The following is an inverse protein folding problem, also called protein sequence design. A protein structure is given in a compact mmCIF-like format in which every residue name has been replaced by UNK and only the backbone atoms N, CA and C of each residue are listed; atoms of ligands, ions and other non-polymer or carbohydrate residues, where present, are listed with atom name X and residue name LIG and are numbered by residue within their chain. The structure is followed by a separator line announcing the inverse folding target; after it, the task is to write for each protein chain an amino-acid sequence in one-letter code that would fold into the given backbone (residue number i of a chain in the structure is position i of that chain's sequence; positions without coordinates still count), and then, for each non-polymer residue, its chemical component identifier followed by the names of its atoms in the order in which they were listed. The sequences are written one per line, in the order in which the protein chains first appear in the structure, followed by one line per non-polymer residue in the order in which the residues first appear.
data_IF_393379250906
#
_entry.id   IF_393379250906
#
_cell.length_a   1.000
_cell.length_b   1.000
_cell.length_c   1.000
_cell.angle_alpha   90.00
_cell.angle_beta   90.00
_cell.angle_gamma   90.00
#
_symmetry.space_group_name_H-M   'P 1'
#
loop_
_entity.id
_entity.type
_entity.pdbx_description
1 polymer ?
#
# COMPACT_ATOMS: atom_id res chain seq x y z
N UNK A 1 -4.84 -1.85 19.05
CA UNK A 1 -4.87 -3.54 18.50
C UNK A 1 -3.54 -4.75 19.26
N UNK A 2 -3.88 -5.81 19.50
CA UNK A 2 -2.47 -6.36 20.08
C UNK A 2 -2.43 -7.62 19.25
N UNK A 3 -0.77 -7.87 18.81
CA UNK A 3 -1.27 -9.08 18.22
C UNK A 3 -0.98 -10.61 19.21
N UNK A 4 -1.75 -11.12 18.93
CA UNK A 4 -1.88 -12.61 19.31
C UNK A 4 -0.75 -13.61 18.48
N UNK A 5 0.25 -13.49 19.32
CA UNK A 5 1.42 -14.21 19.02
C UNK A 5 1.49 -15.46 18.71
N UNK A 6 0.51 -15.98 19.68
CA UNK A 6 0.29 -17.68 20.00
C UNK A 6 -0.77 -18.02 18.77
N UNK A 7 -1.42 -17.31 18.66
CA UNK A 7 -2.07 -17.75 16.95
C UNK A 7 -1.78 -17.64 15.88
N UNK A 8 -0.24 -16.27 15.97
CA UNK A 8 0.31 -16.67 14.58
C UNK A 8 1.21 -18.08 14.71
N UNK A 9 2.14 -18.19 16.28
CA UNK A 9 2.71 -19.47 15.99
C UNK A 9 2.16 -20.97 16.05
N UNK A 10 1.02 -20.57 16.00
CA UNK A 10 0.08 -22.17 15.61
C UNK A 10 -0.21 -21.94 14.37
N UNK A 11 -0.69 -20.98 13.72
CA UNK A 11 -0.71 -20.91 12.47
C UNK A 11 0.30 -21.10 11.89
N UNK A 12 1.52 -20.54 12.36
CA UNK A 12 3.25 -21.01 11.33
C UNK A 12 3.49 -22.49 11.52
N UNK A 13 3.38 -23.34 12.43
CA UNK A 13 3.77 -24.34 12.87
C UNK A 13 3.04 -25.70 12.24
N UNK A 14 1.14 -24.83 12.12
CA UNK A 14 0.22 -26.02 11.21
C UNK A 14 0.28 -25.95 9.93
N UNK A 15 1.14 -24.70 8.99
CA UNK A 15 1.36 -24.35 7.83
C UNK A 15 2.93 -24.67 7.39
N UNK A 16 3.75 -25.07 8.39
CA UNK A 16 5.29 -25.02 7.76
C UNK A 16 5.54 -25.48 6.53
N UNK A 17 6.63 -25.04 6.23
CA UNK A 17 6.91 -24.93 4.90
C UNK A 17 5.95 -24.76 3.43
N UNK A 18 4.69 -24.17 3.67
CA UNK A 18 3.68 -23.73 2.65
C UNK A 18 4.17 -22.22 2.75
N UNK A 19 4.19 -21.49 1.74
CA UNK A 19 4.17 -20.06 1.61
C UNK A 19 2.42 -19.20 1.97
N UNK A 20 2.98 -18.36 2.73
CA UNK A 20 2.17 -17.12 3.20
C UNK A 20 1.65 -16.12 3.24
N UNK A 21 0.45 -15.98 2.75
CA UNK A 21 0.00 -14.48 2.62
C UNK A 21 -0.13 -13.85 3.98
N UNK A 22 0.55 -12.74 4.10
CA UNK A 22 0.35 -11.61 5.29
C UNK A 22 -0.12 -10.53 4.67
N UNK A 23 -1.20 -9.71 4.75
CA UNK A 23 -2.53 -8.87 4.28
C UNK A 23 -2.56 -7.79 5.27
N UNK A 24 -2.32 -6.74 5.30
CA UNK A 24 -2.70 -5.50 6.29
C UNK A 24 -2.88 -3.95 6.25
N UNK A 25 -2.88 -2.99 6.81
CA UNK A 25 -2.72 -1.67 5.95
C UNK A 25 -1.44 -1.43 7.21
N UNK A 26 -0.80 -0.72 6.35
CA UNK A 26 0.84 -0.12 6.21
C UNK A 26 0.87 0.40 7.93
N UNK A 27 0.45 0.91 8.67
CA UNK A 27 0.38 1.59 9.76
C UNK A 27 -0.04 0.74 10.78
N UNK A 28 -1.02 -0.46 10.66
CA UNK A 28 -0.80 -1.58 11.59
C UNK A 28 0.22 -2.31 11.13
N UNK A 29 0.49 -2.70 10.17
CA UNK A 29 1.26 -3.82 10.16
C UNK A 29 2.80 -3.28 11.18
N UNK A 30 3.01 -1.73 10.34
CA UNK A 30 4.41 -1.03 11.31
C UNK A 30 3.96 -1.45 12.91
N UNK A 31 3.12 -0.73 13.13
CA UNK A 31 2.82 -0.53 14.89
C UNK A 31 2.43 -1.91 15.61
N UNK A 32 1.61 -2.65 14.99
CA UNK A 32 1.61 -4.15 15.70
C UNK A 32 2.41 -5.47 14.98
N UNK A 33 2.93 -5.85 14.16
CA UNK A 33 3.35 -6.23 13.66
C UNK A 33 5.09 -6.01 14.21
N UNK A 34 5.64 -4.63 12.97
CA UNK A 34 7.12 -4.15 13.31
C UNK A 34 7.28 -4.37 14.79
N UNK A 35 6.65 -3.15 15.73
CA UNK A 35 6.26 -2.05 16.73
C UNK A 35 6.61 -3.35 17.75
N UNK A 36 5.52 -4.59 17.87
CA UNK A 36 5.39 -5.16 19.13
C UNK A 36 6.28 -6.58 19.07
N UNK A 37 6.90 -7.23 17.91
CA UNK A 37 7.56 -8.32 17.63
C UNK A 37 9.52 -7.20 18.21
N UNK A 38 9.72 -5.92 18.02
CA UNK A 38 10.67 -5.27 18.66
C UNK A 38 10.66 -5.22 19.49
N UNK A 39 9.56 -4.38 20.61
CA UNK A 39 9.72 -4.24 21.45
C UNK A 39 9.49 -5.54 22.84
N UNK A 40 9.19 -6.46 22.28
CA UNK A 40 9.44 -7.61 22.95
C UNK A 40 9.95 -8.98 22.82
N UNK A 41 11.48 -8.14 21.50
CA UNK A 41 12.27 -9.24 21.62
C UNK A 41 11.63 -10.31 21.08
N UNK A 42 10.29 -10.83 20.94
CA UNK A 42 9.80 -12.41 20.24
C UNK A 42 9.84 -12.47 18.55
N UNK A 43 10.53 -13.43 18.27
CA UNK A 43 10.77 -13.87 16.96
C UNK A 43 9.95 -14.67 16.28
N UNK A 44 9.17 -14.38 15.33
CA UNK A 44 8.46 -15.31 14.74
C UNK A 44 8.92 -15.32 13.19
N UNK A 45 9.26 -16.87 12.47
CA UNK A 45 10.00 -16.29 10.95
C UNK A 45 8.71 -16.50 9.86
N UNK A 46 8.74 -15.29 9.31
CA UNK A 46 8.15 -15.44 8.18
C UNK A 46 8.62 -14.93 6.77
N UNK A 47 10.05 -15.70 6.74
CA UNK A 47 11.34 -15.26 5.92
C UNK A 47 10.37 -16.11 4.41
N UNK A 48 9.11 -17.55 4.58
CA UNK A 48 8.48 -17.94 3.24
C UNK A 48 7.35 -17.27 2.76
N UNK A 49 6.89 -15.61 3.79
CA UNK A 49 5.54 -14.68 3.72
C UNK A 49 5.95 -14.15 2.71
N UNK A 50 4.28 -13.76 1.86
CA UNK A 50 4.36 -12.33 1.22
C UNK A 50 4.06 -11.85 2.33
N UNK A 51 4.02 -10.16 2.52
CA UNK A 51 3.53 -9.29 2.75
C UNK A 51 2.94 -8.60 1.00
N UNK A 52 1.72 -7.89 1.29
CA UNK A 52 0.90 -7.00 0.50
C UNK A 52 0.16 -5.76 1.95
N UNK A 53 0.51 -5.40 1.34
CA UNK A 53 0.15 -3.46 2.10
C UNK A 53 -0.55 -2.72 1.34
N UNK A 54 -0.86 -1.12 2.37
CA UNK A 54 -1.42 -0.57 1.28
C UNK A 54 -2.15 0.27 2.59
N UNK A 55 -2.99 1.70 2.14
CA UNK A 55 -3.60 2.55 2.65
C UNK A 55 -2.82 3.90 3.34
N UNK A 56 -1.04 3.84 3.83
CA UNK A 56 -0.64 4.87 3.84
C UNK A 56 -0.59 4.71 5.86
N UNK A 57 0.05 5.76 5.87
CA UNK A 57 0.05 5.98 7.59
C UNK A 57 -0.73 6.82 8.28
N UNK A 58 -1.94 7.35 7.75
CA UNK A 58 -2.60 8.36 8.00
C UNK A 58 -3.04 9.18 8.72
N UNK A 59 -3.72 9.13 10.54
CA UNK A 59 -3.13 9.51 11.77
C UNK A 59 -1.85 9.88 12.38
N UNK A 60 -0.66 9.09 11.98
CA UNK A 60 0.50 8.08 12.12
C UNK A 60 1.52 8.61 11.55
N UNK A 61 1.39 9.91 11.24
CA UNK A 61 2.20 10.16 9.42
C UNK A 61 3.37 10.62 10.27
N UNK A 62 3.42 11.23 11.99
CA UNK A 62 4.33 11.36 12.77
C UNK A 62 4.95 10.01 13.25
N UNK A 63 5.44 9.12 12.57
CA UNK A 63 5.74 7.90 13.08
C UNK A 63 5.83 7.31 11.59
N UNK A 64 5.55 7.78 10.40
CA UNK A 64 5.95 7.33 9.73
C UNK A 64 7.32 7.26 9.16
N UNK A 65 7.95 5.96 8.09
CA UNK A 65 9.71 6.08 7.78
C UNK A 65 9.06 5.59 6.27
N UNK A 66 10.57 5.66 6.12
CA UNK A 66 10.44 5.31 4.59
C UNK A 66 10.30 3.81 4.24
N UNK A 67 10.30 4.17 3.12
CA UNK A 67 9.66 2.30 2.19
C UNK A 67 10.99 1.58 2.66
N UNK A 68 12.17 1.78 2.81
CA UNK A 68 13.37 1.36 2.78
C UNK A 68 13.58 0.77 4.11
N UNK A 69 13.16 1.64 4.93
CA UNK A 69 13.26 1.56 6.38
C UNK A 69 12.09 0.50 7.04
N UNK A 70 10.59 0.37 6.30
CA UNK A 70 9.60 -0.33 6.52
C UNK A 70 10.48 -1.92 6.28
N UNK A 71 10.53 -2.03 4.70
CA UNK A 71 11.16 -3.46 4.62
C UNK A 71 12.35 -3.91 5.60
N UNK A 72 13.24 -3.05 5.75
CA UNK A 72 14.16 -3.91 6.59
C UNK A 72 14.16 -4.00 7.88
N UNK A 73 12.93 -3.09 8.39
CA UNK A 73 12.55 -3.50 9.68
C UNK A 73 11.77 -4.83 10.03
N UNK A 74 11.10 -5.17 9.04
CA UNK A 74 10.19 -6.34 8.90
C UNK A 74 11.10 -7.62 8.32
N UNK A 75 12.34 -7.01 7.78
CA UNK A 75 13.09 -8.29 7.60
C UNK A 75 13.87 -8.46 8.41
N UNK A 76 14.34 -7.49 9.35
CA UNK A 76 15.06 -8.03 10.90
C UNK A 76 14.09 -8.59 12.03
N UNK A 77 12.72 -7.75 12.02
CA UNK A 77 11.88 -9.25 13.06
C UNK A 77 11.48 -10.03 12.57
N UNK A 78 10.93 -10.07 11.60
CA UNK A 78 9.98 -11.41 11.30
C UNK A 78 10.52 -12.14 10.25
N UNK A 79 11.92 -11.53 9.32
CA UNK A 79 12.69 -12.46 8.17
C UNK A 79 11.94 -12.10 6.96
N UNK A 80 10.43 -11.40 6.55
CA UNK A 80 9.96 -11.01 5.68
C UNK A 80 11.28 -10.38 4.71
N UNK A 81 10.99 -10.74 3.34
CA UNK A 81 11.59 -10.46 2.10
C UNK A 81 10.78 -9.66 1.12
N UNK A 82 9.76 -10.34 0.92
CA UNK A 82 9.30 -10.16 0.12
C UNK A 82 7.68 -9.08 0.49
N UNK A 83 8.35 -7.98 0.33
CA UNK A 83 6.91 -6.90 0.82
C UNK A 83 6.40 -6.22 -0.78
N UNK A 84 5.27 -5.88 -0.57
CA UNK A 84 4.74 -5.31 -1.81
C UNK A 84 3.64 -4.16 -1.39
N UNK A 85 3.91 -3.06 -2.12
CA UNK A 85 2.87 -1.97 -1.06
C UNK A 85 1.43 -2.51 -2.38
N UNK A 86 0.47 -2.17 -2.28
CA UNK A 86 -0.46 -1.56 -3.07
C UNK A 86 -1.83 -0.35 -2.82
N UNK A 87 -2.00 0.27 -4.09
CA UNK A 87 -2.52 1.36 -4.20
C UNK A 87 -3.97 0.91 -4.93
N UNK A 88 -4.98 1.24 -4.44
CA UNK A 88 -6.63 1.29 -4.85
C UNK A 88 -7.66 2.05 -4.04
N UNK A 89 -8.93 2.18 -4.48
CA UNK A 89 -9.79 2.86 -3.55
C UNK A 89 -10.93 2.47 -3.85
N UNK A 90 -11.86 2.98 -2.52
CA UNK A 90 -13.53 2.05 -2.38
C UNK A 90 -13.93 2.42 -3.63
N UNK A 91 -13.49 3.97 -3.80
CA UNK A 91 -14.55 4.19 -5.37
C UNK A 91 -14.07 3.16 -6.53
N UNK A 92 -13.17 3.05 -6.79
CA UNK A 92 -12.78 1.96 -8.09
C UNK A 92 -12.52 0.89 -7.39
N UNK A 93 -14.26 -0.10 -6.89
CA UNK A 93 -13.43 -1.40 -6.35
C UNK A 93 -13.02 -2.19 -8.15
N UNK A 94 -11.81 -3.33 -7.40
CA UNK A 94 -11.48 -4.08 -8.34
C UNK A 94 -9.81 -3.50 -9.16
N UNK A 95 -10.35 -1.97 -9.08
CA UNK A 95 -8.95 -1.20 -9.25
C UNK A 95 -7.49 -1.45 -8.70
N UNK A 96 -7.00 -2.58 -8.56
CA UNK A 96 -5.92 -2.43 -7.64
C UNK A 96 -4.52 -2.49 -8.06
N UNK A 97 -3.60 -1.75 -7.91
CA UNK A 97 -2.55 -1.50 -8.59
C UNK A 97 -0.93 -2.33 -7.60
N UNK A 98 -0.59 -3.09 -7.59
CA UNK A 98 0.53 -3.62 -7.00
C UNK A 98 1.88 -3.09 -7.25
N UNK A 99 2.73 -2.90 -6.47
CA UNK A 99 3.78 -2.85 -6.26
C UNK A 99 4.82 -3.76 -6.90
N UNK A 100 5.27 -3.53 -8.08
CA UNK A 100 6.32 -4.91 -8.31
C UNK A 100 7.92 -4.90 -7.34
N UNK A 101 9.03 -5.84 -8.32
CA UNK A 101 10.08 -6.09 -7.20
C UNK A 101 10.88 -4.63 -7.61
N UNK A 102 10.42 -3.77 -8.02
CA UNK A 102 11.43 -2.67 -8.46
C UNK A 102 10.26 -1.69 -8.16
N UNK A 103 9.86 -1.48 -6.92
CA UNK A 103 8.82 -0.55 -6.29
C UNK A 103 8.02 0.65 -6.80
N UNK A 104 7.66 -0.34 -8.07
CA UNK A 104 6.89 0.31 -9.03
C UNK A 104 5.52 0.10 -9.30
N UNK A 105 4.95 0.41 -8.72
CA UNK A 105 2.76 0.38 -9.16
C UNK A 105 2.79 -0.08 -10.65
N UNK A 106 1.62 -0.89 -11.18
CA UNK A 106 1.63 -1.56 -12.23
C UNK A 106 0.01 -1.59 -12.45
N UNK A 107 -0.10 -0.58 -13.79
CA UNK A 107 -1.83 -0.52 -13.87
C UNK A 107 -1.97 -1.99 -14.66
N UNK A 108 -3.55 -2.57 -14.31
CA UNK A 108 -4.36 -3.96 -14.74
C UNK A 108 -4.34 -3.61 -16.45
N UNK A 109 -4.03 -4.43 -17.11
CA UNK A 109 -4.81 -4.48 -18.56
C UNK A 109 -5.95 -3.96 -19.06
N UNK A 110 -7.06 -3.59 -17.65
CA UNK A 110 -8.18 -3.31 -18.22
C UNK A 110 -7.94 -1.59 -17.63
N UNK A 111 -6.79 -1.39 -17.00
CA UNK A 111 -7.20 -0.05 -16.54
C UNK A 111 -6.48 1.00 -17.19
N UNK A 112 -6.43 2.53 -17.01
CA UNK A 112 -5.76 3.61 -17.58
C UNK A 112 -5.78 4.50 -16.61
N UNK A 113 -3.89 4.93 -16.62
CA UNK A 113 -3.66 5.90 -15.71
C UNK A 113 -3.34 6.99 -16.55
N UNK A 114 -3.81 8.31 -15.68
CA UNK A 114 -2.90 9.72 -16.55
C UNK A 114 -2.46 10.50 -15.22
N UNK A 115 -1.41 10.94 -15.70
CA UNK A 115 -0.58 12.02 -14.67
C UNK A 115 -1.40 13.36 -14.71
N UNK A 116 -1.60 14.25 -14.36
CA UNK A 116 -2.71 15.67 -15.03
C UNK A 116 -1.96 16.99 -14.13
N UNK A 117 -1.79 17.70 -14.78
CA UNK A 117 -1.37 19.04 -14.45
C UNK A 117 -1.51 19.44 -13.35
N UNK A 118 -1.03 19.86 -12.18
CA UNK A 118 -2.63 20.35 -11.17
C UNK A 118 -2.84 22.14 -11.23
N UNK A 119 -2.67 23.05 -12.76
CA UNK A 119 -2.82 24.11 -12.81
C UNK A 119 -4.00 24.33 -14.08
N UNK A 120 -3.87 23.19 -15.03
CA UNK A 120 -4.33 23.54 -16.10
C UNK A 120 -5.18 22.05 -16.53
N UNK A 121 -5.27 20.69 -15.81
CA UNK A 121 -5.84 19.48 -16.24
C UNK A 121 -4.96 18.62 -17.47
N UNK A 122 -3.56 19.56 -17.91
CA UNK A 122 -3.14 18.70 -19.57
C UNK A 122 -2.51 17.77 -18.80
N UNK A 123 -2.16 16.79 -19.74
CA UNK A 123 -1.53 15.76 -19.46
C UNK A 123 0.03 15.99 -19.23
N UNK A 124 0.43 15.19 -18.37
CA UNK A 124 1.95 15.97 -17.64
C UNK A 124 2.93 14.49 -18.60
N UNK A 125 3.97 14.70 -18.97
CA UNK A 125 4.69 14.11 -19.46
C UNK A 125 5.69 12.96 -18.35
N UNK A 126 5.85 11.74 -19.29
CA UNK A 126 6.51 10.62 -18.36
C UNK A 126 7.74 11.89 -17.68
N UNK A 127 7.43 11.17 -15.91
CA UNK A 127 8.66 12.09 -15.18
C UNK A 127 8.12 13.24 -14.65
N UNK A 128 7.01 13.79 -14.82
CA UNK A 128 6.55 14.82 -13.92
C UNK A 128 5.04 14.42 -13.16
N UNK A 129 5.41 15.36 -11.69
CA UNK A 129 4.56 14.93 -11.17
C UNK A 129 3.09 15.89 -11.12
N UNK A 130 2.00 15.14 -10.74
CA UNK A 130 0.42 15.64 -11.24
C UNK A 130 -0.63 14.86 -10.42
N UNK A 131 -1.65 15.25 -10.94
CA UNK A 131 -2.81 14.23 -9.80
C UNK A 131 -3.01 13.42 -10.85
N UNK A 132 -3.23 11.89 -9.91
CA UNK A 132 -3.16 10.46 -10.46
C UNK A 132 -4.94 10.66 -10.97
N UNK A 133 -5.27 10.59 -12.62
CA UNK A 133 -6.29 9.97 -13.14
C UNK A 133 -6.45 8.60 -13.51
N UNK A 134 -7.21 7.72 -13.06
CA UNK A 134 -7.50 6.37 -13.06
C UNK A 134 -8.49 6.29 -13.52
N UNK A 135 -8.72 5.14 -14.83
CA UNK A 135 -10.06 4.51 -15.77
C UNK A 135 -9.83 3.30 -15.57
N UNK A 136 -11.36 2.59 -15.15
CA UNK A 136 -11.15 1.23 -15.21
C UNK A 136 -12.76 0.91 -15.87
N UNK A 137 -13.05 -0.11 -16.08
CA UNK A 137 -14.50 -0.62 -16.93
C UNK A 137 -15.02 -1.35 -15.44
N UNK A 138 -14.00 -1.81 -14.38
CA UNK A 138 -14.59 -3.06 -13.55
C UNK A 138 -15.49 -2.18 -12.47
N UNK A 139 -15.93 -0.91 -12.56
CA UNK A 139 -16.38 -0.12 -11.27
C UNK A 139 -17.83 -0.10 -11.96
N UNK A 140 -18.59 -1.46 -11.59
CA UNK A 140 -19.92 -1.81 -12.35
C UNK A 140 -20.83 -1.06 -11.27
N UNK A 141 -21.04 -1.43 -10.16
CA UNK A 141 -21.50 -1.02 -8.58
C UNK A 141 -21.86 0.71 -8.52
N UNK A 142 -20.84 1.48 -8.74
CA UNK A 142 -20.38 2.89 -8.73
C UNK A 142 -19.89 3.35 -9.41
N UNK A 143 -20.18 4.97 -9.85
CA UNK A 143 -19.41 5.67 -11.66
C UNK A 143 -18.06 5.79 -10.99
N UNK A 144 -17.62 4.78 -11.16
CA UNK A 144 -16.32 5.20 -10.54
C UNK A 144 -14.92 4.71 -11.78
N UNK A 145 -15.79 4.98 -12.94
CA UNK A 145 -15.22 4.10 -14.41
C UNK A 145 -14.17 5.42 -14.39
N UNK A 146 -14.18 6.64 -14.25
CA UNK A 146 -13.47 8.03 -14.85
C UNK A 146 -13.11 8.67 -13.62
N UNK A 147 -11.95 8.52 -12.36
CA UNK A 147 -12.08 9.25 -11.61
C UNK A 147 -10.29 10.49 -11.40
N UNK A 148 -10.54 11.64 -11.44
CA UNK A 148 -9.72 12.13 -10.45
C UNK A 148 -9.49 12.53 -8.97
N UNK A 149 -8.45 11.98 -8.43
CA UNK A 149 -7.99 11.38 -7.46
C UNK A 149 -7.41 12.55 -6.65
N UNK A 150 -7.22 12.73 -5.09
CA UNK A 150 -6.69 13.17 -4.87
C UNK A 150 -5.24 13.24 -4.37
N UNK A 151 -4.53 11.98 -5.09
CA UNK A 151 -3.53 11.79 -4.70
C UNK A 151 -2.67 12.08 -5.77
N UNK A 152 -1.11 12.30 -5.47
CA UNK A 152 0.19 12.67 -6.59
C UNK A 152 0.42 11.91 -7.09
N UNK A 153 1.36 11.29 -8.56
CA UNK A 153 2.07 10.52 -8.52
C UNK A 153 2.99 10.97 -9.91
N UNK A 154 3.67 10.33 -10.34
CA UNK A 154 4.46 10.31 -11.42
C UNK A 154 4.50 8.98 -12.23
N UNK A 155 3.96 9.05 -13.93
CA UNK A 155 4.22 8.48 -14.67
C UNK A 155 5.83 8.31 -15.21
N UNK A 156 6.30 6.76 -14.81
CA UNK A 156 7.63 6.58 -14.95
C UNK A 156 8.24 6.16 -16.28
N UNK A 157 7.10 5.49 -16.81
CA UNK A 157 7.02 4.65 -18.13
C UNK A 157 6.19 3.63 -18.61
N UNK A 158 6.40 3.08 -19.51
CA UNK A 158 5.34 2.22 -20.28
C UNK A 158 6.49 0.76 -21.47
N UNK A 159 6.07 -0.10 -20.79
CA UNK A 159 6.56 -1.06 -21.58
C UNK A 159 7.94 -1.50 -20.76
N UNK A 160 8.83 -0.66 -20.36
CA UNK A 160 10.03 -0.92 -20.22
C UNK A 160 10.32 -1.20 -18.18
N UNK A 161 9.74 -1.14 -17.78
CA UNK A 161 9.67 -1.25 -16.28
C UNK A 161 10.80 -2.56 -16.38
N UNK A 162 12.15 -2.47 -15.41
CA UNK A 162 12.79 -3.52 -15.11
C UNK A 162 12.48 -4.54 -14.66
N UNK A 163 11.92 -4.86 -14.34
CA UNK A 163 10.62 -5.88 -14.00
C UNK A 163 10.08 -6.95 -14.66
N UNK A 164 10.51 -6.40 -16.25
CA UNK A 164 9.80 -7.03 -17.36
C UNK A 164 8.27 -7.03 -17.30
N UNK A 165 7.35 -6.66 -16.52
CA UNK A 165 5.81 -6.26 -16.79
C UNK A 165 5.33 -4.85 -17.77
N UNK A 166 4.86 -5.31 -18.64
CA UNK A 166 4.03 -4.91 -19.84
C UNK A 166 3.21 -3.74 -18.82
N UNK A 167 3.14 -2.96 -20.29
CA UNK A 167 1.96 -2.04 -19.49
C UNK A 167 2.55 -0.51 -18.78
N UNK A 168 1.83 0.87 -18.51
CA UNK A 168 2.36 1.58 -17.45
C UNK A 168 2.79 1.18 -16.03
N UNK A 169 3.70 1.93 -15.80
CA UNK A 169 3.58 1.95 -14.16
C UNK A 169 4.17 3.35 -13.70
N UNK A 170 4.13 3.68 -12.74
CA UNK A 170 4.48 4.57 -12.06
C UNK A 170 4.45 4.30 -10.34
N UNK A 171 4.63 5.82 -9.48
CA UNK A 171 5.30 5.85 -8.46
C UNK A 171 3.80 6.86 -7.71
N UNK A 172 3.99 6.62 -6.03
CA UNK A 172 3.09 7.33 -5.82
C UNK A 172 4.20 8.65 -5.20
N UNK A 173 3.48 10.05 -4.79
CA UNK A 173 3.85 10.98 -4.54
C UNK A 173 3.33 11.70 -3.22
N UNK A 174 2.25 10.98 -3.27
CA UNK A 174 1.48 11.67 -1.17
C UNK A 174 -0.12 12.19 -2.25
N UNK A 175 -0.83 12.74 -1.37
CA UNK A 175 -1.91 13.29 -1.17
C UNK A 175 -2.04 14.53 -1.39
N UNK A 176 -2.48 15.81 -1.89
CA UNK A 176 -2.46 17.07 -2.28
C UNK A 176 -3.24 17.35 -0.87
N UNK A 177 -2.84 18.70 -0.33
CA UNK A 177 -2.66 19.51 0.81
C UNK A 177 -3.89 19.47 1.44
N UNK A 178 -4.84 19.58 0.30
CA UNK A 178 -6.43 19.57 1.14
C UNK A 178 -7.19 18.49 1.31
N UNK A 179 -6.61 17.63 0.62
CA UNK A 179 -7.04 16.22 0.94
C UNK A 179 -8.22 15.74 2.10
N UNK A 180 -9.28 15.55 2.33
CA UNK A 180 -9.30 14.94 3.89
C UNK A 180 -9.13 13.84 3.83
N UNK A 181 -8.39 13.58 5.35
CA UNK A 181 -7.36 12.50 5.74
C UNK A 181 -8.79 10.86 5.99
N UNK A 182 -9.79 10.70 5.13
CA UNK A 182 -10.24 9.63 4.80
C UNK A 182 -9.66 8.35 4.60
N UNK A 183 -10.24 7.52 4.80
CA UNK A 183 -9.86 6.01 3.95
C UNK A 183 -10.59 4.69 4.70
N UNK A 184 -10.78 3.61 3.99
CA UNK A 184 -11.61 2.60 4.34
C UNK A 184 -11.32 1.98 5.88
N UNK A 185 -10.23 2.40 7.10
CA UNK A 185 -10.06 1.78 8.13
C UNK A 185 -10.30 3.04 9.19
N UNK A 186 -11.10 3.95 8.98
CA UNK A 186 -11.02 5.11 9.67
C UNK A 186 -11.80 4.74 10.88
N UNK A 187 -12.52 3.65 10.84
CA UNK A 187 -14.04 3.10 12.03
C UNK A 187 -12.49 2.46 12.89
N UNK A 188 -11.85 2.02 12.79
CA UNK A 188 -10.76 1.25 13.49
C UNK A 188 -10.21 2.68 14.19
N UNK A 189 -9.69 3.95 13.60
CA UNK A 189 -8.88 4.88 14.10
C UNK A 189 -8.96 5.72 15.02
N UNK A 190 -10.54 5.89 14.96
CA UNK A 190 -11.96 6.11 15.78
C UNK A 190 -11.24 5.57 17.24
N UNK A 191 -11.92 4.22 17.40
CA UNK A 191 -11.47 3.56 18.75
C UNK A 191 -10.17 3.77 19.43
N UNK A 192 -9.10 3.95 18.67
CA UNK A 192 -8.04 4.22 19.02
C UNK A 192 -8.19 5.38 20.34
N UNK A 193 -8.40 6.51 19.75
CA UNK A 193 -8.23 7.95 20.06
C UNK A 193 -9.43 7.98 21.34
N UNK A 194 -10.35 6.97 21.66
CA UNK A 194 -11.78 7.29 22.81
C UNK A 194 -11.31 6.46 23.63
N UNK A 195 -10.10 5.70 23.68
CA UNK A 195 -10.01 5.17 24.88
C UNK A 195 -9.31 5.36 25.64
N UNK A 196 -8.33 6.79 25.61
CA UNK A 196 -7.75 7.59 26.03
C UNK A 196 -7.86 8.81 27.04
N UNK A 197 -9.58 8.87 27.53
CA UNK A 197 -9.78 9.76 28.23
C UNK A 197 -10.01 9.24 29.73
#
# INVERSE_FOLDING_TARGET
MKLDVEKVRAFLEKYQGKPILVFGFTYLVWQTLYGQLKDTGIKLDLSNGILIHGGGWKRLKDQAVSEERFREGLHETCGLQRVSNYYGMAEQTGGIYIECEEHHFHISLYSELMIRNLQDFSLCQPGEEGVIQVMTPLAMSFPGHNLLTEDKGILLGEDDCPCGRKGKYFKMTGRMKRAEIRGCSDVYADETVAGKS
#
